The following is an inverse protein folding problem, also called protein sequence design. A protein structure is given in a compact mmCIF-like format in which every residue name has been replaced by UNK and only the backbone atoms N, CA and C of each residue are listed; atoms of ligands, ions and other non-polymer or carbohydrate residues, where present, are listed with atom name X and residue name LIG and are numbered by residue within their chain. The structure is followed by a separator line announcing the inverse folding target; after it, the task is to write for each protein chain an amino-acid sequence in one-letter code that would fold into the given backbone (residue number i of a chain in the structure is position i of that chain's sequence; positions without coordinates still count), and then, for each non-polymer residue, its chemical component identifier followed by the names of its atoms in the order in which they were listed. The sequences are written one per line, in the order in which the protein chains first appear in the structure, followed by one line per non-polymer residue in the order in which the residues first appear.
data_IF_498782258410
#
_entry.id   IF_498782258410
#
_cell.length_a   1.000
_cell.length_b   1.000
_cell.length_c   1.000
_cell.angle_alpha   90.00
_cell.angle_beta   90.00
_cell.angle_gamma   90.00
#
_symmetry.space_group_name_H-M   'P 1'
#
loop_
_entity.id
_entity.type
_entity.pdbx_description
1 polymer ?
#
# COMPACT_ATOMS: atom_id res chain seq x y z
N UNK A 1 15.87 22.79 13.35
CA UNK A 1 15.27 22.10 12.77
C UNK A 1 14.25 20.76 13.41
N UNK A 2 13.42 20.68 13.90
CA UNK A 2 12.59 19.25 14.18
C UNK A 2 12.19 18.62 12.98
N UNK A 3 12.99 17.16 12.86
CA UNK A 3 12.16 15.88 12.05
C UNK A 3 10.68 15.55 12.64
N UNK A 4 9.51 15.72 12.14
CA UNK A 4 8.63 14.84 12.48
C UNK A 4 8.16 13.85 11.60
N UNK A 5 7.76 12.64 12.17
CA UNK A 5 7.08 12.05 11.79
C UNK A 5 5.78 11.53 12.10
N UNK A 6 4.91 11.69 11.10
CA UNK A 6 3.37 11.28 10.95
C UNK A 6 2.53 10.13 10.94
N UNK A 7 2.09 9.46 11.70
CA UNK A 7 1.12 8.03 11.24
C UNK A 7 0.05 8.26 10.74
N UNK A 8 -0.68 8.68 9.80
CA UNK A 8 -1.89 8.62 9.17
C UNK A 8 -2.51 7.60 8.11
N UNK A 9 -3.54 7.98 8.11
CA UNK A 9 -4.27 6.92 7.72
C UNK A 9 -5.24 7.70 6.26
N UNK A 10 -5.62 7.08 5.28
CA UNK A 10 -6.50 7.79 4.45
C UNK A 10 -7.29 6.89 3.05
N UNK A 11 -8.51 6.68 2.93
CA UNK A 11 -9.30 6.02 2.16
C UNK A 11 -8.71 6.94 0.71
N UNK A 12 -8.11 6.37 -0.21
CA UNK A 12 -7.87 6.99 -1.75
C UNK A 12 -8.75 7.06 -2.53
N UNK A 13 -9.87 6.54 -2.75
CA UNK A 13 -10.93 6.17 -3.54
C UNK A 13 -10.73 8.23 -4.40
N UNK A 14 -10.68 8.98 -3.86
CA UNK A 14 -10.64 10.57 -4.34
C UNK A 14 -9.46 10.92 -4.60
N UNK A 15 -8.24 10.06 -4.16
CA UNK A 15 -6.82 10.58 -4.85
C UNK A 15 -5.85 9.60 -6.19
N UNK A 16 -5.42 10.29 -6.78
CA UNK A 16 -4.54 10.28 -7.61
C UNK A 16 -2.70 9.27 -7.08
N UNK A 17 -3.78 9.06 -5.80
CA UNK A 17 -1.89 8.13 -5.21
C UNK A 17 -1.69 9.07 -4.30
N UNK A 18 -0.02 9.00 -4.01
CA UNK A 18 0.34 9.88 -2.69
C UNK A 18 1.26 11.05 -3.21
N UNK A 19 1.67 10.66 -4.78
CA UNK A 19 2.71 11.59 -5.02
C UNK A 19 2.38 12.97 -5.86
N UNK A 20 2.92 14.14 -5.23
CA UNK A 20 1.94 15.14 -6.15
C UNK A 20 2.35 15.05 -7.54
N UNK A 21 1.45 15.51 -8.35
CA UNK A 21 1.34 15.51 -9.67
C UNK A 21 0.92 16.66 -9.94
N UNK A 22 1.57 17.07 -11.24
CA UNK A 22 0.29 18.22 -12.14
C UNK A 22 -0.83 18.22 -12.45
N UNK A 23 -1.86 18.43 -11.99
CA UNK A 23 -3.27 18.51 -12.77
C UNK A 23 -4.27 17.58 -11.61
N UNK A 24 -3.71 16.59 -10.85
CA UNK A 24 -4.27 15.73 -9.67
C UNK A 24 -4.02 15.80 -8.44
N UNK A 25 -5.46 15.84 -7.47
CA UNK A 25 -5.51 15.76 -6.26
C UNK A 25 -4.63 14.41 -5.77
N UNK A 26 -3.95 14.61 -4.97
CA UNK A 26 -2.91 13.64 -3.96
C UNK A 26 -3.32 13.88 -2.82
N UNK A 27 -3.01 12.94 -2.36
CA UNK A 27 -3.15 12.96 -0.53
C UNK A 27 -1.54 13.12 0.15
N UNK A 28 -0.07 13.27 -0.49
CA UNK A 28 0.85 14.06 0.00
C UNK A 28 0.44 16.15 -0.41
N UNK A 29 0.09 16.23 -1.37
CA UNK A 29 0.27 17.76 -1.56
C UNK A 29 -1.57 18.32 -0.76
N UNK A 30 -2.26 17.55 -0.18
CA UNK A 30 -3.42 17.81 0.76
C UNK A 30 -3.08 18.34 1.73
N UNK A 31 -2.12 16.89 2.06
CA UNK A 31 -1.39 17.23 3.71
C UNK A 31 -0.35 18.25 4.06
N UNK A 32 0.42 18.52 2.45
CA UNK A 32 1.29 19.57 2.51
C UNK A 32 0.43 21.16 2.63
N UNK A 33 -0.60 21.24 2.11
CA UNK A 33 -1.19 22.54 2.60
C UNK A 33 -1.97 22.46 3.86
N UNK A 34 -2.21 21.83 4.11
CA UNK A 34 -2.62 21.51 5.82
C UNK A 34 -1.30 21.38 6.80
N UNK A 35 -0.43 21.25 6.37
CA UNK A 35 0.45 22.04 7.25
C UNK A 35 0.96 23.52 7.23
N UNK A 36 0.92 23.65 5.91
CA UNK A 36 1.73 24.72 5.41
C UNK A 36 0.38 25.76 5.99
N UNK A 37 -0.76 25.24 6.09
CA UNK A 37 -2.02 26.50 7.04
C UNK A 37 -1.80 26.24 8.53
N UNK A 38 -1.40 25.34 9.26
CA UNK A 38 -0.66 25.15 10.60
C UNK A 38 0.35 26.03 11.09
N UNK A 39 1.68 25.98 10.40
CA UNK A 39 3.12 26.19 10.74
C UNK A 39 3.61 27.34 9.89
N UNK A 40 2.48 27.64 9.28
CA UNK A 40 3.22 28.97 8.38
C UNK A 40 4.22 28.68 7.16
N UNK A 41 4.94 27.40 6.87
CA UNK A 41 5.98 27.22 6.48
C UNK A 41 5.75 26.33 5.46
N UNK A 42 6.43 26.47 4.31
CA UNK A 42 6.31 25.42 2.97
C UNK A 42 6.81 24.22 3.83
N UNK A 43 5.86 23.12 3.42
CA UNK A 43 6.88 21.59 4.15
C UNK A 43 7.08 20.64 2.92
N UNK A 44 7.65 20.30 2.92
CA UNK A 44 8.46 18.90 2.18
C UNK A 44 7.89 17.72 2.65
N UNK A 45 7.08 17.14 2.06
CA UNK A 45 6.81 15.87 2.59
C UNK A 45 7.40 14.36 2.58
N UNK A 46 8.04 13.41 3.22
CA UNK A 46 8.65 11.82 2.49
C UNK A 46 7.72 11.25 3.18
N UNK A 47 7.41 10.36 2.03
CA UNK A 47 5.99 9.61 2.33
C UNK A 47 7.07 8.03 2.35
N UNK A 48 6.32 6.92 3.49
CA UNK A 48 7.54 5.40 3.27
C UNK A 48 7.55 4.63 1.91
N UNK A 49 6.55 5.22 0.60
CA UNK A 49 6.95 4.89 -0.28
C UNK A 49 5.05 5.26 -1.27
N UNK A 50 5.27 5.34 -2.46
CA UNK A 50 4.55 5.59 -3.76
C UNK A 50 3.25 4.41 -3.20
N UNK A 51 1.65 5.13 -3.38
CA UNK A 51 0.83 4.50 -3.51
C UNK A 51 -0.19 4.89 -4.71
N UNK A 52 -0.78 3.41 -5.51
CA UNK A 52 -1.07 3.80 -7.01
C UNK A 52 -2.56 5.02 -6.10
N UNK A 53 -3.40 5.61 -7.83
CA UNK A 53 -4.26 6.11 -7.73
C UNK A 53 -5.71 4.98 -7.67
N UNK A 54 -6.76 5.74 -6.18
CA UNK A 54 -7.08 4.76 -5.45
C UNK A 54 -6.66 3.90 -4.63
N UNK A 55 -5.88 3.71 -4.42
CA UNK A 55 -4.96 2.73 -3.20
C UNK A 55 -5.39 3.51 -2.12
N UNK A 56 -5.72 2.55 -0.46
CA UNK A 56 -5.74 3.21 0.39
C UNK A 56 -4.60 2.68 1.58
N UNK A 57 -4.55 3.88 2.80
CA UNK A 57 -3.41 2.86 3.66
C UNK A 57 -4.26 3.06 4.67
N UNK A 58 -4.33 1.40 5.83
CA UNK A 58 -4.90 1.87 7.34
C UNK A 58 -3.42 2.72 7.97
N UNK A 59 -2.33 2.20 7.71
CA UNK A 59 -1.27 2.64 8.41
C UNK A 59 0.19 3.39 6.94
N UNK A 60 0.54 4.94 7.69
CA UNK A 60 1.07 5.10 6.38
C UNK A 60 1.48 6.42 7.35
N UNK A 61 3.56 6.34 6.95
CA UNK A 61 3.97 7.01 7.63
C UNK A 61 4.61 8.20 6.52
N UNK A 62 4.64 9.52 7.10
CA UNK A 62 5.35 10.48 6.70
C UNK A 62 6.11 11.20 7.35
N UNK A 63 7.30 12.04 6.65
CA UNK A 63 8.45 13.02 7.91
C UNK A 63 8.43 14.07 6.97
N UNK A 64 8.53 15.30 7.91
CA UNK A 64 9.21 16.51 7.54
C UNK A 64 9.61 17.27 8.55
N UNK A 65 10.67 18.28 7.88
CA UNK A 65 10.77 19.42 8.75
C UNK A 65 10.40 20.38 9.14
N UNK A 66 10.25 20.63 10.22
CA UNK A 66 10.16 21.88 10.55
C UNK A 66 10.69 23.29 11.72
N UNK A 67 10.74 24.36 11.71
CA UNK A 67 10.93 25.31 12.79
C UNK A 67 9.69 25.58 14.03
N UNK A 68 8.46 24.93 13.63
CA UNK A 68 7.05 25.12 14.40
C UNK A 68 7.79 24.53 15.45
N UNK A 69 7.11 25.36 16.45
CA UNK A 69 6.90 24.90 18.00
C UNK A 69 5.65 23.97 18.65
N UNK A 70 4.63 23.77 17.69
CA UNK A 70 3.33 23.05 17.84
C UNK A 70 3.82 22.07 18.49
N UNK A 71 3.19 21.56 20.08
CA UNK A 71 2.96 20.16 20.86
C UNK A 71 2.92 18.96 19.61
N UNK A 72 3.31 18.13 20.17
CA UNK A 72 3.61 16.66 18.91
C UNK A 72 2.05 16.01 19.53
N UNK A 73 1.71 16.46 20.61
CA UNK A 73 0.38 15.78 21.01
C UNK A 73 -0.48 16.69 20.54
N UNK A 74 -1.04 17.97 20.12
CA UNK A 74 -1.88 19.11 19.44
C UNK A 74 -1.23 19.03 18.02
N UNK A 75 -0.42 18.15 17.07
CA UNK A 75 -0.24 18.43 16.01
C UNK A 75 -1.02 17.24 14.91
N UNK A 76 -1.22 16.29 15.67
CA UNK A 76 -2.94 15.45 14.98
C UNK A 76 -3.89 16.14 15.09
N UNK A 77 -4.23 16.81 15.59
CA UNK A 77 -5.86 17.65 15.76
C UNK A 77 -5.31 18.92 15.06
N UNK A 78 -4.51 19.38 14.99
CA UNK A 78 -4.14 20.82 14.14
C UNK A 78 -4.44 20.01 12.51
N UNK A 79 -3.63 19.49 12.22
CA UNK A 79 -3.89 19.14 11.04
C UNK A 79 -4.93 18.25 10.26
N UNK A 80 -5.76 17.69 11.33
CA UNK A 80 -6.94 17.25 11.17
C UNK A 80 -8.38 17.74 10.98
N UNK A 81 -7.73 19.56 11.49
CA UNK A 81 -8.99 20.63 10.89
C UNK A 81 -8.84 20.88 9.95
N UNK A 82 -7.55 20.72 9.34
CA UNK A 82 -7.09 21.11 7.40
C UNK A 82 -7.40 20.06 6.35
N UNK A 83 -8.00 19.04 6.88
CA UNK A 83 -7.82 17.39 6.31
C UNK A 83 -8.91 17.60 6.02
N UNK A 84 -9.57 16.63 5.07
CA UNK A 84 -10.83 16.22 4.06
C UNK A 84 -11.14 14.76 4.84
N UNK A 85 -12.13 14.48 5.41
CA UNK A 85 -12.82 13.10 6.25
C UNK A 85 -11.94 11.62 5.64
N UNK A 86 -11.25 12.06 5.00
CA UNK A 86 -10.79 10.96 3.82
C UNK A 86 -9.02 11.00 4.22
N UNK A 87 -8.92 12.07 4.64
CA UNK A 87 -7.46 11.43 5.47
C UNK A 87 -7.20 12.01 6.68
N UNK A 88 -6.62 11.27 7.93
CA UNK A 88 -6.55 11.10 8.84
C UNK A 88 -4.94 11.16 10.14
N UNK A 89 -4.49 12.36 10.47
CA UNK A 89 -3.17 12.23 11.01
C UNK A 89 -3.70 11.34 12.60
N UNK A 90 -2.99 10.51 13.06
CA UNK A 90 -3.13 9.81 14.14
C UNK A 90 -2.20 10.45 15.59
N UNK A 91 -1.31 10.38 15.14
CA UNK A 91 0.26 10.42 15.96
C UNK A 91 1.07 11.32 14.68
N UNK A 92 1.81 12.26 15.77
CA UNK A 92 3.17 12.90 15.41
C UNK A 92 4.16 12.17 16.56
N UNK A 93 4.97 12.24 16.00
CA UNK A 93 6.53 11.76 16.72
C UNK A 93 7.58 12.16 16.28
N UNK A 94 8.69 13.00 17.11
CA UNK A 94 10.14 13.57 16.84
C UNK A 94 10.75 12.08 16.97
N UNK A 95 11.66 12.50 15.60
CA UNK A 95 12.65 11.35 15.21
C UNK A 95 13.77 11.35 14.81
N UNK A 96 14.84 10.86 14.62
CA UNK A 96 16.25 11.47 14.26
C UNK A 96 16.04 12.48 13.43
N UNK A 97 17.18 12.81 13.25
CA UNK A 97 17.65 14.03 12.21
C UNK A 97 17.74 13.31 10.76
N UNK A 98 18.30 12.49 10.60
CA UNK A 98 18.70 11.68 9.47
C UNK A 98 17.31 11.00 8.97
N UNK A 99 16.37 10.32 10.10
CA UNK A 99 15.15 9.21 9.53
C UNK A 99 14.62 10.07 8.10
N UNK A 100 14.02 9.05 7.55
CA UNK A 100 13.58 9.53 5.92
C UNK A 100 12.38 7.94 5.95
N UNK A 101 11.25 8.53 5.43
CA UNK A 101 10.33 7.30 6.01
C UNK A 101 10.24 6.48 5.06
N UNK A 102 11.28 6.76 3.93
CA UNK A 102 11.21 5.67 2.61
C UNK A 102 12.45 4.84 3.02
N UNK A 103 13.46 5.28 3.54
CA UNK A 103 14.59 5.39 3.36
C UNK A 103 14.96 3.98 4.92
N UNK A 104 14.37 4.24 5.69
CA UNK A 104 14.78 3.64 7.45
C UNK A 104 13.61 2.71 7.39
N UNK A 105 12.55 2.41 6.54
CA UNK A 105 11.71 1.81 6.48
C UNK A 105 11.94 -0.10 6.36
N UNK A 106 11.95 -0.59 6.98
CA UNK A 106 12.24 -1.86 7.11
C UNK A 106 11.58 -3.34 5.46
N UNK A 107 10.42 -2.81 6.16
CA UNK A 107 9.15 -3.52 5.58
C UNK A 107 7.80 -3.25 5.54
N UNK A 108 7.48 -3.66 4.60
CA UNK A 108 5.64 -2.94 4.10
C UNK A 108 4.65 -4.35 4.05
N UNK A 109 3.91 -4.15 4.39
CA UNK A 109 2.64 -5.34 4.22
C UNK A 109 1.68 -4.35 3.57
N UNK A 110 1.10 -5.37 2.76
CA UNK A 110 -0.18 -4.53 1.92
C UNK A 110 -1.50 -6.15 2.15
N UNK A 111 -2.18 -5.48 2.21
CA UNK A 111 -3.71 -6.38 2.09
C UNK A 111 -4.47 -5.86 1.42
N UNK A 112 -4.75 -7.05 0.34
CA UNK A 112 -5.92 -6.84 -0.75
C UNK A 112 -7.02 -8.09 -0.76
N UNK A 113 -8.37 -6.84 -0.30
CA UNK A 113 -9.52 -7.18 -0.18
C UNK A 113 -10.56 -7.59 -1.04
N UNK A 114 -11.26 -9.21 -1.24
CA UNK A 114 -12.03 -9.09 -2.48
C UNK A 114 -13.22 -9.75 -1.74
N UNK A 115 -14.42 -8.93 -2.09
CA UNK A 115 -15.93 -9.25 -1.61
C UNK A 115 -16.19 -10.21 -2.46
N UNK A 116 -15.90 -12.10 -2.09
CA UNK A 116 -16.34 -13.46 -3.07
C UNK A 116 -17.47 -13.63 -2.62
N UNK A 117 -19.12 -12.75 -3.18
CA UNK A 117 -20.58 -13.55 -3.05
C UNK A 117 -20.65 -13.01 -4.45
N UNK A 118 -22.21 -13.63 -4.75
CA UNK A 118 -22.68 -13.92 -6.20
C UNK A 118 -23.55 -12.03 -5.92
N UNK A 119 -24.06 -11.70 -5.02
CA UNK A 119 -24.47 -10.39 -5.32
C UNK A 119 -23.33 -9.03 -5.07
N UNK A 120 -23.32 -7.90 -5.35
CA UNK A 120 -22.70 -6.86 -4.79
C UNK A 120 -23.07 -6.77 -3.86
N UNK A 121 -22.22 -5.88 -2.99
CA UNK A 121 -22.40 -5.11 -1.86
C UNK A 121 -22.31 -3.51 -2.26
N UNK A 122 -23.39 -2.95 -2.21
CA UNK A 122 -22.45 -1.08 -2.24
C UNK A 122 -21.75 -0.65 -1.14
N UNK A 123 -21.79 -1.07 0.29
CA UNK A 123 -20.71 -0.61 1.17
C UNK A 123 -19.52 -1.38 0.67
N UNK A 124 -19.00 -2.03 0.16
CA UNK A 124 -17.49 -2.21 -0.43
C UNK A 124 -16.97 -1.91 -1.89
N UNK A 125 -18.03 -0.49 -2.44
CA UNK A 125 -17.46 -0.33 -3.67
C UNK A 125 -16.56 1.03 -3.02
N UNK A 126 -15.16 0.60 -3.90
CA UNK A 126 -14.32 0.97 -4.39
C UNK A 126 -13.35 0.86 -2.47
N UNK A 127 -13.58 -0.56 -2.15
CA UNK A 127 -13.20 -0.58 -1.04
C UNK A 127 -12.90 -2.26 -0.63
N UNK A 128 -13.07 -2.74 -1.72
CA UNK A 128 -12.71 -4.23 -2.01
C UNK A 128 -13.04 -4.91 -3.54
N UNK A 129 -12.77 -5.81 -4.18
CA UNK A 129 -12.79 -6.20 -5.24
C UNK A 129 -13.68 -7.12 -5.22
N UNK A 130 -14.65 -6.89 -5.73
CA UNK A 130 -16.20 -7.68 -6.36
C UNK A 130 -16.07 -8.72 -7.28
N UNK A 131 -15.71 -10.12 -6.52
CA UNK A 131 -15.79 -11.21 -7.45
C UNK A 131 -16.45 -11.90 -7.00
N UNK A 132 -17.38 -12.81 -8.56
CA UNK A 132 -18.86 -13.33 -8.20
C UNK A 132 -18.58 -14.76 -7.81
N UNK A 133 -17.57 -15.25 -8.49
CA UNK A 133 -17.52 -16.66 -8.38
C UNK A 133 -16.48 -17.39 -6.99
N UNK A 134 -17.25 -18.42 -6.29
CA UNK A 134 -17.07 -18.77 -5.17
C UNK A 134 -15.53 -19.50 -6.09
N UNK A 135 -14.22 -19.14 -4.67
CA UNK A 135 -13.38 -19.17 -4.39
C UNK A 135 -12.97 -20.07 -3.42
N UNK A 136 -12.52 -20.51 -3.47
CA UNK A 136 -11.43 -21.65 -2.68
C UNK A 136 -10.09 -21.33 -2.28
N UNK A 137 -10.34 -21.02 -0.37
CA UNK A 137 -9.25 -19.78 0.11
C UNK A 137 -8.26 -20.95 0.47
N UNK A 138 -8.18 -22.39 0.53
CA UNK A 138 -6.98 -23.18 0.33
C UNK A 138 -6.31 -22.99 -0.81
N UNK A 139 -6.81 -22.98 -1.58
CA UNK A 139 -6.19 -22.80 -2.91
C UNK A 139 -5.93 -21.58 -3.04
N UNK A 140 -6.57 -20.85 -3.18
CA UNK A 140 -5.83 -19.17 -3.10
C UNK A 140 -4.13 -18.90 -2.42
N UNK A 141 -4.89 -19.62 -1.29
CA UNK A 141 -3.58 -20.08 -0.20
C UNK A 141 -1.95 -20.31 -0.42
N UNK A 142 -2.43 -21.77 -1.25
CA UNK A 142 -1.54 -22.42 -2.10
C UNK A 142 -0.77 -21.73 -3.11
N UNK A 143 -1.62 -20.84 -3.84
CA UNK A 143 -0.98 -19.79 -5.11
C UNK A 143 0.13 -19.07 -4.82
N UNK A 144 -0.43 -18.07 -3.48
CA UNK A 144 0.36 -16.87 -2.65
C UNK A 144 1.38 -17.51 -2.57
N UNK A 145 1.45 -18.67 -1.45
CA UNK A 145 2.71 -19.22 -1.24
C UNK A 145 3.66 -19.07 -2.28
N UNK A 146 3.38 -19.31 -3.35
CA UNK A 146 4.44 -19.62 -4.47
C UNK A 146 5.08 -18.30 -4.75
N UNK A 147 4.47 -17.22 -4.16
CA UNK A 147 5.42 -16.03 -4.04
C UNK A 147 6.64 -15.76 -3.06
N UNK A 148 6.27 -16.64 -2.01
CA UNK A 148 7.24 -16.39 -1.03
C UNK A 148 8.83 -16.52 -0.82
N UNK A 149 9.82 -15.52 -0.62
CA UNK A 149 10.82 -15.66 -0.89
C UNK A 149 11.88 -14.73 -1.65
N UNK A 150 12.53 -14.81 -2.21
CA UNK A 150 13.61 -13.63 -2.93
C UNK A 150 13.53 -14.57 -4.41
N UNK A 151 12.82 -13.37 -5.15
CA UNK A 151 12.72 -14.05 -6.59
C UNK A 151 12.91 -11.98 -7.53
N UNK A 152 12.88 -12.04 -9.00
CA UNK A 152 12.82 -11.29 -10.11
C UNK A 152 11.21 -11.02 -10.29
N UNK A 153 11.05 -10.00 -9.84
CA UNK A 153 9.31 -9.83 -9.95
C UNK A 153 8.92 -9.15 -11.28
N UNK A 154 9.66 -8.95 -11.83
CA UNK A 154 9.53 -8.59 -13.33
C UNK A 154 8.48 -8.92 -14.04
N UNK A 155 8.04 -10.33 -13.89
CA UNK A 155 7.00 -10.83 -14.28
C UNK A 155 5.32 -10.52 -13.98
N UNK A 156 5.50 -9.80 -12.40
CA UNK A 156 4.41 -9.47 -12.00
C UNK A 156 4.47 -7.78 -11.56
N UNK A 157 5.20 -6.78 -12.67
CA UNK A 157 5.28 -5.40 -12.21
C UNK A 157 4.30 -5.09 -13.82
N UNK A 158 3.77 -3.50 -13.53
CA UNK A 158 3.95 -2.67 -14.60
C UNK A 158 4.94 -1.89 -15.07
N UNK A 159 5.23 -1.76 -16.55
CA UNK A 159 5.64 -0.82 -16.82
C UNK A 159 5.86 0.73 -16.83
N UNK A 160 6.76 1.12 -16.45
CA UNK A 160 6.57 2.92 -16.50
C UNK A 160 6.96 4.00 -15.21
N UNK A 161 8.01 3.22 -14.58
CA UNK A 161 8.73 3.28 -13.03
C UNK A 161 9.92 2.93 -13.10
N UNK A 162 11.10 3.83 -13.04
CA UNK A 162 12.69 3.45 -13.35
C UNK A 162 12.61 2.64 -11.89
N UNK A 163 13.17 1.94 -11.70
CA UNK A 163 13.68 0.70 -10.35
C UNK A 163 15.10 0.33 -10.89
N UNK A 164 16.10 0.55 -9.55
CA UNK A 164 17.67 0.21 -9.91
C UNK A 164 17.52 -1.63 -9.98
N UNK A 165 16.88 -2.44 -9.69
CA UNK A 165 15.72 -3.57 -9.57
C UNK A 165 14.82 -3.95 -9.38
N UNK A 166 14.40 -5.44 -9.89
CA UNK A 166 12.94 -6.05 -10.08
C UNK A 166 13.10 -6.86 -9.01
N UNK A 167 14.21 -7.76 -8.26
CA UNK A 167 14.74 -8.42 -7.28
C UNK A 167 14.09 -8.14 -5.87
N UNK A 168 12.94 -8.82 -5.17
CA UNK A 168 12.63 -8.49 -3.25
C UNK A 168 12.14 -9.60 -3.23
N UNK A 169 11.98 -9.61 -1.83
CA UNK A 169 11.82 -10.30 -0.93
C UNK A 169 10.97 -10.22 -0.65
N UNK A 170 9.44 -11.65 -0.75
CA UNK A 170 8.63 -11.47 0.00
C UNK A 170 8.76 -12.77 1.45
N UNK A 171 8.11 -12.17 2.67
CA UNK A 171 8.80 -13.02 3.86
C UNK A 171 7.46 -13.65 3.78
N UNK A 172 5.91 -13.46 3.95
CA UNK A 172 4.73 -14.45 3.69
C UNK A 172 3.97 -13.53 2.42
N UNK A 173 2.80 -14.40 2.15
CA UNK A 173 2.06 -13.82 1.37
C UNK A 173 0.93 -15.62 1.61
N UNK A 174 -0.19 -14.37 2.46
CA UNK A 174 -1.26 -15.34 3.18
C UNK A 174 -2.52 -14.78 2.50
N UNK A 175 -3.55 -15.90 2.18
CA UNK A 175 -4.79 -15.87 1.61
C UNK A 175 -5.85 -16.06 3.16
N UNK A 176 -6.92 -15.08 3.64
CA UNK A 176 -7.50 -15.71 5.00
C UNK A 176 -9.16 -15.25 4.23
N UNK A 177 -9.73 -16.19 5.06
CA UNK A 177 -11.39 -15.75 4.48
C UNK A 177 -12.15 -15.40 6.10
N UNK A 178 -12.58 -14.17 6.24
CA UNK A 178 -13.82 -13.65 7.12
C UNK A 178 -15.28 -13.68 6.49
N UNK A 179 -16.02 -14.52 6.63
CA UNK A 179 -17.51 -14.35 6.01
C UNK A 179 -17.43 -14.55 4.09
N UNK A 180 -17.67 -13.25 3.81
CA UNK A 180 -17.67 -13.40 2.29
C UNK A 180 -16.13 -12.54 1.66
N UNK A 181 -15.83 -11.76 2.96
CA UNK A 181 -14.38 -10.98 2.94
C UNK A 181 -13.35 -12.38 2.71
N UNK A 182 -12.26 -11.89 1.33
CA UNK A 182 -11.28 -12.58 1.59
C UNK A 182 -10.34 -11.68 1.50
N UNK A 183 -9.10 -11.77 2.42
CA UNK A 183 -7.32 -11.01 2.61
C UNK A 183 -6.52 -11.58 1.99
N UNK A 184 -6.05 -11.24 0.65
CA UNK A 184 -4.80 -11.83 0.65
C UNK A 184 -3.58 -10.25 0.80
N UNK A 185 -2.62 -10.95 2.54
CA UNK A 185 -1.50 -10.13 3.11
C UNK A 185 -0.31 -10.69 2.59
N UNK A 186 0.40 -9.74 1.86
CA UNK A 186 1.86 -9.86 1.31
C UNK A 186 3.07 -9.01 1.82
N UNK A 187 3.62 -9.39 2.67
CA UNK A 187 5.13 -8.18 3.13
C UNK A 187 6.49 -8.79 2.96
N UNK A 188 6.92 -7.49 2.09
CA UNK A 188 8.21 -7.67 1.52
C UNK A 188 8.73 -6.55 1.85
N UNK A 189 10.41 -6.68 1.74
CA UNK A 189 11.56 -5.40 1.74
C UNK A 189 11.23 -4.22 1.02
N UNK A 190 10.12 -4.40 -0.20
CA UNK A 190 9.58 -3.33 -0.92
C UNK A 190 8.53 -4.15 -2.16
N UNK A 191 8.11 -2.78 -2.93
CA UNK A 191 6.89 -3.64 -3.96
C UNK A 191 7.27 -2.79 -5.34
N UNK A 192 7.30 -3.35 -6.35
CA UNK A 192 7.20 -2.75 -7.30
C UNK A 192 5.84 -1.90 -8.16
N UNK A 193 5.73 -1.44 -9.00
CA UNK A 193 4.92 -0.84 -9.48
C UNK A 193 3.70 -2.02 -9.88
N UNK A 194 2.54 -1.48 -9.13
CA UNK A 194 1.79 -2.72 -9.20
C UNK A 194 1.76 -4.07 -8.78
N UNK A 195 2.98 -4.34 -8.37
CA UNK A 195 2.87 -5.63 -7.79
C UNK A 195 2.03 -6.40 -6.90
N UNK A 196 1.65 -6.22 -6.21
CA UNK A 196 0.65 -6.68 -5.19
C UNK A 196 -0.54 -6.90 -6.03
N UNK A 197 -1.34 -6.06 -6.95
CA UNK A 197 -2.25 -6.51 -7.86
C UNK A 197 -1.66 -7.17 -8.46
N UNK A 198 -0.82 -7.33 -9.82
CA UNK A 198 -0.29 -8.46 -10.32
C UNK A 198 -0.38 -9.33 -9.85
N UNK A 199 0.70 -10.08 -8.24
CA UNK A 199 0.00 -11.42 -7.57
C UNK A 199 -0.71 -11.26 -7.76
N UNK A 200 -1.98 -10.68 -6.46
CA UNK A 200 -3.42 -11.47 -6.18
C UNK A 200 -4.11 -11.67 -7.77
N UNK A 201 -4.07 -11.01 -9.21
CA UNK A 201 -4.76 -11.68 -10.38
C UNK A 201 -3.99 -12.47 -10.61
N UNK A 202 -2.95 -12.84 -10.52
CA UNK A 202 -2.58 -14.13 -11.11
C UNK A 202 -2.82 -15.29 -10.11
N UNK A 203 -2.93 -14.84 -8.76
CA UNK A 203 -3.70 -15.82 -7.75
C UNK A 203 -4.99 -16.37 -8.38
N UNK A 204 -5.67 -14.75 -8.91
CA UNK A 204 -6.90 -15.49 -8.98
C UNK A 204 -7.11 -15.97 -10.39
N UNK A 205 -6.29 -16.11 -11.40
CA UNK A 205 -6.03 -16.68 -12.68
C UNK A 205 -5.95 -18.22 -12.61
N UNK A 206 -5.16 -18.80 -11.31
CA UNK A 206 -4.80 -19.92 -10.98
C UNK A 206 -6.40 -20.75 -10.56
N UNK A 207 -6.98 -19.59 -9.71
CA UNK A 207 -8.14 -20.26 -9.47
C UNK A 207 -9.13 -20.31 -10.37
N UNK A 208 -9.21 -19.57 -11.58
CA UNK A 208 -9.71 -19.46 -12.79
C UNK A 208 -9.62 -21.09 -13.42
N UNK A 209 -8.17 -21.80 -13.33
CA UNK A 209 -8.25 -22.85 -14.30
C UNK A 209 -6.71 -22.20 -15.18
N UNK A 210 -6.51 -21.04 -15.38
CA UNK A 210 -5.77 -20.59 -16.32
C UNK A 210 -3.76 -21.33 -16.39
N UNK A 211 -3.50 -21.61 -15.41
CA UNK A 211 -2.93 -22.46 -14.91
C UNK A 211 -2.58 -23.29 -13.28
N UNK A 212 -1.60 -23.91 -12.90
CA UNK A 212 -1.61 -24.33 -11.51
C UNK A 212 -0.70 -23.83 -10.45
N UNK A 213 -0.82 -23.60 -9.54
CA UNK A 213 -0.45 -22.43 -8.43
C UNK A 213 1.33 -23.06 -8.82
N UNK A 214 1.75 -24.31 -8.76
CA UNK A 214 2.75 -25.03 -9.22
C UNK A 214 3.53 -24.41 -10.76
N UNK A 215 2.81 -23.56 -11.50
CA UNK A 215 3.71 -23.12 -12.64
C UNK A 215 4.48 -21.67 -12.11
N UNK A 216 3.35 -21.16 -10.81
CA UNK A 216 3.72 -19.42 -10.99
C UNK A 216 5.52 -19.42 -10.32
N UNK A 217 6.56 -19.96 -9.63
CA UNK A 217 7.25 -20.28 -10.20
C UNK A 217 7.92 -19.55 -11.46
N UNK A 218 8.34 -21.03 -12.74
CA UNK A 218 8.25 -20.69 -13.49
C UNK A 218 7.92 -19.66 -14.42
N UNK A 219 6.56 -18.79 -13.80
CA UNK A 219 5.99 -17.79 -14.63
C UNK A 219 7.12 -16.27 -14.06
N UNK A 220 7.30 -16.59 -12.55
CA UNK A 220 8.60 -15.37 -12.43
C UNK A 220 10.10 -15.52 -12.65
N UNK A 221 10.28 -16.85 -12.93
CA UNK A 221 11.74 -16.91 -13.76
C UNK A 221 11.23 -16.61 -15.00
N UNK A 222 10.03 -16.66 -15.97
CA UNK A 222 10.25 -15.83 -17.30
C UNK A 222 10.46 -14.34 -17.91
N UNK A 223 10.32 -14.10 -16.84
CA UNK A 223 10.08 -11.94 -16.69
C UNK A 223 8.68 -11.66 -17.71
N UNK A 224 8.01 -12.27 -18.30
CA UNK A 224 7.67 -12.23 -18.79
C UNK A 224 5.74 -11.86 -18.35
N UNK A 225 5.48 -10.47 -18.14
CA UNK A 225 4.54 -10.07 -17.80
C UNK A 225 2.90 -10.64 -18.28
N UNK A 226 3.10 -11.35 -19.61
CA UNK A 226 1.99 -11.40 -20.36
C UNK A 226 1.37 -12.79 -19.78
N UNK A 227 2.30 -13.35 -19.34
CA UNK A 227 2.06 -15.14 -18.66
C UNK A 227 1.44 -15.40 -17.53
N UNK A 228 1.78 -13.75 -16.60
CA UNK A 228 1.22 -13.54 -15.28
C UNK A 228 0.01 -12.91 -15.38
N UNK A 229 -1.00 -12.94 -14.27
CA UNK A 229 -2.56 -12.52 -14.24
C UNK A 229 -2.79 -11.20 -14.37
N UNK A 230 -4.09 -11.12 -14.57
CA UNK A 230 -4.37 -8.99 -14.50
C UNK A 230 -3.64 -8.73 -13.17
N UNK A 231 -3.65 -7.14 -13.37
CA UNK A 231 -3.43 -6.01 -12.49
C UNK A 231 -5.00 -5.59 -12.03
N UNK A 232 -5.44 -6.28 -11.07
CA UNK A 232 -6.63 -5.89 -10.34
C UNK A 232 -7.22 -4.78 -10.11
N UNK A 233 -7.94 -4.21 -9.50
CA UNK A 233 -8.64 -2.55 -9.31
C UNK A 233 -7.66 -2.45 -8.03
N UNK A 234 -7.72 -1.14 -8.09
CA UNK A 234 -7.14 -0.60 -6.95
C UNK A 234 -7.78 -0.12 -5.64
N UNK A 235 -9.11 -0.20 -5.38
CA UNK A 235 -10.02 -0.09 -4.59
C UNK A 235 -10.12 -1.20 -3.32
N UNK A 236 -9.36 -2.54 -3.79
CA UNK A 236 -9.16 -3.38 -2.94
C UNK A 236 -7.65 -3.39 -1.86
N UNK A 237 -7.07 -2.43 -2.71
CA UNK A 237 -5.61 -2.52 -1.43
C UNK A 237 -5.44 -2.09 -0.94
N UNK A 238 -4.67 -2.11 0.46
CA UNK A 238 -4.66 -1.34 1.41
C UNK A 238 -3.03 -1.26 1.68
N UNK A 239 -2.65 -0.58 2.05
CA UNK A 239 -0.84 -0.51 2.76
C UNK A 239 -1.42 -0.44 4.39
N UNK A 240 -1.17 -1.64 4.89
CA UNK A 240 -1.44 -2.35 6.52
C UNK A 240 -0.67 -1.95 7.75
N UNK A 241 0.37 -2.50 7.20
CA UNK A 241 1.25 -2.05 8.23
C UNK A 241 2.98 -1.76 7.60
N UNK A 242 3.68 -1.27 8.27
CA UNK A 242 5.07 -1.00 8.47
C UNK A 242 5.85 -1.08 9.31
N UNK A 243 7.04 -1.46 9.50
CA UNK A 243 8.12 -1.57 10.22
C UNK A 243 9.40 -0.66 10.28
N UNK A 244 9.88 -0.29 11.66
CA UNK A 244 10.90 0.21 11.57
C UNK A 244 11.50 0.29 12.85
N UNK A 245 12.91 0.58 12.73
CA UNK A 245 13.87 0.55 14.11
C UNK A 245 12.76 1.05 14.91
N UNK A 246 12.83 2.47 14.63
CA UNK A 246 11.48 3.10 15.92
C UNK A 246 10.36 2.39 15.56
N UNK A 247 10.32 1.44 17.03
CA UNK A 247 9.57 0.78 17.32
C UNK A 247 7.96 1.77 17.53
N UNK A 248 8.13 2.74 17.44
CA UNK A 248 7.08 3.86 17.80
C UNK A 248 6.33 4.03 16.65
N UNK A 249 7.07 3.38 15.69
CA UNK A 249 6.85 3.97 14.21
C UNK A 249 5.71 2.96 13.43
N UNK A 250 6.07 1.68 14.29
CA UNK A 250 5.41 0.30 14.08
C UNK A 250 4.05 0.13 14.14
N UNK A 251 3.12 -0.22 13.35
CA UNK A 251 1.85 -0.67 13.57
C UNK A 251 1.16 -1.14 12.32
#
# INVERSE_FOLDING_TARGET
MRNIALKLMYNGTAYHGWQVQKNAVTVCETLQKALRQITGEEVHLTGCGRTDAGVHAERYVANFRTESRIPLERLPFAVNTHTPEDIAVSEAIEVAEDFNAIGSCLRKEYTYRIYNSRVKNPFYVNRAYFYPKRLDEDFLNRAAHMFVGTHDFAAVRSVGTETRTTVRTIYWCDVTRSGELLELKVCADGFLYNMVRAITGTVLYAAEGKFLPEDIPAILESRDRTLAGPTVPPGGLYLTRLWYEDERLNG
#
